data_IF_896029972920
#
_entry.id   IF_896029972920
#
_cell.length_a   1.000
_cell.length_b   1.000
_cell.length_c   1.000
_cell.angle_alpha   90.00
_cell.angle_beta   90.00
_cell.angle_gamma   90.00
#
_symmetry.space_group_name_H-M   'P 1'
#
loop_
_entity.id
_entity.type
_entity.pdbx_description
1 polymer ?
#
# COMPACT_ATOMS: atom_id res chain seq x y z
N UNK A 1 -13.58 9.18 1.95
CA UNK A 1 -14.16 7.69 1.44
C UNK A 1 -13.34 6.26 1.90
N UNK A 2 -13.92 5.22 1.69
CA UNK A 2 -13.14 4.05 2.64
C UNK A 2 -12.44 3.14 1.27
N UNK A 3 -11.04 3.27 1.22
CA UNK A 3 -10.40 2.31 0.10
C UNK A 3 -10.05 1.30 0.42
N UNK A 4 -9.90 -0.04 0.54
CA UNK A 4 -9.79 -0.94 0.90
C UNK A 4 -8.88 -2.07 -0.30
N UNK A 5 -7.34 -2.10 0.51
CA UNK A 5 -6.63 -3.32 -0.47
C UNK A 5 -6.98 -4.81 0.10
N UNK A 6 -7.80 -4.75 -1.23
CA UNK A 6 -8.48 -6.15 -0.70
C UNK A 6 -7.42 -7.56 -1.07
N UNK A 7 -7.66 -8.62 -0.47
CA UNK A 7 -6.65 -9.91 -0.69
C UNK A 7 -7.07 -10.91 -2.48
N UNK A 8 -8.66 -10.68 -2.78
CA UNK A 8 -8.99 -11.55 -4.03
C UNK A 8 -10.13 -10.77 -4.15
N UNK A 9 -10.64 -11.55 -5.54
CA UNK A 9 -12.24 -10.81 -5.91
C UNK A 9 -13.36 -11.01 -5.13
N UNK A 10 -12.85 -12.34 -4.85
CA UNK A 10 -14.70 -12.70 -3.51
C UNK A 10 -14.83 -11.75 -2.67
N UNK A 11 -13.39 -11.21 -1.92
CA UNK A 11 -13.47 -10.16 -0.61
C UNK A 11 -14.13 -8.83 -1.61
N UNK A 12 -13.41 -8.17 -2.46
CA UNK A 12 -14.70 -7.22 -3.36
C UNK A 12 -15.67 -7.37 -3.53
N UNK A 13 -16.02 -8.53 -4.31
CA UNK A 13 -17.36 -8.70 -3.73
C UNK A 13 -17.80 -8.61 -2.71
N UNK A 14 -17.82 -9.26 -1.15
CA UNK A 14 -18.36 -9.80 0.21
C UNK A 14 -18.62 -7.74 0.57
N UNK A 15 -17.25 -6.90 0.15
CA UNK A 15 -17.55 -5.28 0.69
C UNK A 15 -18.12 -4.26 0.19
N UNK A 16 -18.43 -4.73 -1.06
CA UNK A 16 -18.60 -3.65 -2.31
C UNK A 16 -20.02 -2.68 -1.62
N UNK A 17 -20.69 -3.26 -0.79
CA UNK A 17 -21.99 -2.16 -0.33
C UNK A 17 -21.16 -1.48 0.88
N UNK A 18 -20.05 -1.15 1.40
CA UNK A 18 -19.29 -0.19 2.50
C UNK A 18 -18.37 0.20 2.30
N UNK A 19 -17.72 0.31 0.91
CA UNK A 19 -16.78 0.83 0.48
C UNK A 19 -16.83 1.72 -0.90
N UNK A 20 -15.90 2.72 -1.18
CA UNK A 20 -16.02 3.27 -2.09
C UNK A 20 -14.78 3.57 -3.11
N UNK A 21 -13.81 2.60 -2.66
CA UNK A 21 -12.99 2.11 -3.90
C UNK A 21 -11.95 0.89 -3.16
N UNK A 22 -11.68 0.18 -4.20
CA UNK A 22 -10.63 -0.76 -4.17
C UNK A 22 -9.00 -0.61 -4.76
N UNK A 23 -8.22 -1.05 -3.69
CA UNK A 23 -6.52 -0.98 -4.21
C UNK A 23 -6.21 -2.21 -4.62
N UNK A 24 -5.81 -2.68 -5.59
CA UNK A 24 -5.54 -4.13 -6.29
C UNK A 24 -3.93 -4.20 -6.52
N UNK A 25 -3.46 -4.92 -5.53
CA UNK A 25 -1.85 -4.90 -5.78
C UNK A 25 -1.90 -5.57 -6.92
N UNK A 26 -0.77 -5.46 -7.84
CA UNK A 26 -0.87 -5.98 -9.57
C UNK A 26 -0.09 -7.39 -9.41
N UNK A 27 0.03 -8.55 -9.81
CA UNK A 27 1.09 -9.38 -9.90
C UNK A 27 2.26 -9.04 -10.98
N UNK A 28 3.57 -9.36 -10.30
CA UNK A 28 4.61 -8.93 -10.82
C UNK A 28 5.50 -7.68 -10.45
N UNK A 29 4.16 -6.70 -10.64
CA UNK A 29 4.55 -5.74 -10.31
C UNK A 29 4.27 -4.93 -8.95
N UNK A 30 3.81 -5.55 -7.81
CA UNK A 30 2.92 -5.22 -6.47
C UNK A 30 4.41 -5.94 -5.53
N UNK A 31 5.07 -4.83 -4.46
CA UNK A 31 5.19 -6.04 -3.36
C UNK A 31 4.57 -5.43 -2.34
N UNK A 32 5.20 -6.23 -0.95
CA UNK A 32 4.23 -6.04 0.04
C UNK A 32 3.13 -7.28 0.21
N UNK A 33 2.90 -7.75 -0.52
CA UNK A 33 1.58 -8.69 -0.83
C UNK A 33 2.05 -9.80 -1.23
N UNK A 34 0.97 -10.60 -0.42
CA UNK A 34 1.15 -12.16 -0.29
C UNK A 34 0.52 -12.60 -1.89
N UNK A 35 -1.22 -11.88 -1.69
CA UNK A 35 -2.08 -12.03 -2.93
C UNK A 35 -2.02 -10.62 -3.59
N UNK A 36 -1.80 -11.22 -4.96
CA UNK A 36 -1.91 -10.02 -6.15
C UNK A 36 -3.12 -10.46 -7.13
N UNK A 37 -3.64 -9.21 -8.04
CA UNK A 37 -4.26 -9.71 -8.66
C UNK A 37 -3.93 -9.92 -10.12
N UNK A 38 -4.50 -10.45 -11.05
CA UNK A 38 -4.68 -10.63 -13.01
C UNK A 38 -5.23 -9.23 -13.30
N UNK A 39 -4.67 -9.35 -14.78
CA UNK A 39 -5.11 -8.60 -15.50
C UNK A 39 -7.28 -8.78 -15.63
N UNK A 40 -7.00 -10.26 -15.48
CA UNK A 40 -8.88 -10.38 -15.48
C UNK A 40 -9.50 -10.33 -14.02
N UNK A 41 -9.16 -10.27 -13.41
CA UNK A 41 -9.17 -10.24 -11.82
C UNK A 41 -9.26 -8.57 -11.35
N UNK A 42 -8.74 -7.84 -12.29
CA UNK A 42 -9.07 -6.48 -12.13
C UNK A 42 -10.39 -5.78 -13.04
N UNK A 43 -10.61 -6.37 -14.31
CA UNK A 43 -11.44 -6.13 -15.24
C UNK A 43 -12.99 -6.58 -13.87
N UNK A 44 -12.47 -8.01 -13.95
CA UNK A 44 -13.98 -8.56 -12.85
C UNK A 44 -14.70 -7.60 -11.34
N UNK A 45 -13.36 -6.86 -10.64
CA UNK A 45 -13.56 -5.59 -9.77
C UNK A 45 -13.94 -4.88 -10.26
N UNK A 46 -13.63 -4.04 -11.48
CA UNK A 46 -14.12 -3.11 -12.14
C UNK A 46 -15.20 -2.97 -12.30
N UNK A 47 -16.30 -4.27 -12.80
CA UNK A 47 -17.50 -4.29 -13.08
C UNK A 47 -18.81 -3.81 -11.22
N UNK A 48 -17.85 -3.93 -10.47
CA UNK A 48 -18.77 -3.87 -9.07
C UNK A 48 -18.78 -2.60 -8.94
N UNK A 49 -18.34 -1.11 -10.22
CA UNK A 49 -18.72 0.42 -10.57
C UNK A 49 -18.29 1.09 -8.87
N UNK A 50 -16.89 0.36 -8.65
CA UNK A 50 -16.41 1.63 -7.54
C UNK A 50 -14.96 1.85 -8.13
N UNK A 51 -14.51 3.29 -7.50
CA UNK A 51 -13.21 3.62 -7.95
C UNK A 51 -12.62 2.13 -7.76
N UNK A 52 -11.62 2.23 -8.49
CA UNK A 52 -10.64 1.19 -9.01
C UNK A 52 -9.23 1.60 -8.75
N UNK A 53 -8.31 1.40 -7.89
CA UNK A 53 -6.76 1.71 -7.89
C UNK A 53 -5.66 0.59 -8.37
N UNK A 54 -5.21 0.31 -9.11
CA UNK A 54 -3.77 -0.64 -9.17
C UNK A 54 -2.66 -0.28 -8.70
N UNK A 55 -2.18 -1.08 -7.97
CA UNK A 55 -0.71 -1.06 -7.37
C UNK A 55 0.32 -1.61 -8.02
N UNK A 56 1.06 -0.40 -8.46
CA UNK A 56 2.77 -1.02 -9.04
C UNK A 56 4.04 -0.09 -8.48
N UNK A 57 4.09 -1.18 -7.05
CA UNK A 57 4.93 -0.36 -6.26
C UNK A 57 6.11 -1.01 -6.03
N UNK A 58 6.52 -1.57 -6.96
CA UNK A 58 7.79 -2.42 -7.34
C UNK A 58 8.87 -1.51 -7.70
N UNK A 59 10.18 -1.39 -7.68
CA UNK A 59 11.34 -0.89 -8.12
C UNK A 59 11.52 -1.82 -9.35
N UNK A 60 11.88 -1.06 -10.50
CA UNK A 60 11.85 -1.63 -11.78
C UNK A 60 13.30 -1.36 -12.25
N UNK A 61 13.84 -2.44 -12.68
CA UNK A 61 14.82 -2.98 -13.10
C UNK A 61 14.71 -2.81 -15.10
N UNK A 62 16.05 -2.26 -15.48
CA UNK A 62 15.87 -1.53 -16.92
C UNK A 62 15.58 -3.34 -17.51
N UNK A 63 15.43 -4.74 -17.31
CA UNK A 63 14.94 -5.64 -17.82
C UNK A 63 13.22 -5.71 -17.77
N UNK A 64 13.30 -4.64 -16.53
CA UNK A 64 11.23 -4.87 -16.43
C UNK A 64 10.91 -4.19 -17.29
N UNK A 65 11.37 -2.82 -17.83
CA UNK A 65 10.82 -1.73 -18.62
C UNK A 65 10.10 -2.13 -19.50
N UNK A 66 10.04 -3.21 -20.56
CA UNK A 66 9.00 -3.64 -21.81
C UNK A 66 7.80 -4.28 -21.09
N UNK A 67 8.17 -4.92 -20.02
CA UNK A 67 7.25 -5.52 -19.77
C UNK A 67 6.15 -4.70 -18.34
N UNK A 68 6.50 -3.64 -17.97
CA UNK A 68 5.95 -2.23 -17.38
C UNK A 68 5.30 -1.96 -18.62
N UNK A 69 5.90 -1.36 -20.13
CA UNK A 69 5.47 -0.48 -20.34
C UNK A 69 4.04 -1.36 -21.33
N UNK A 70 4.41 -2.37 -21.57
CA UNK A 70 2.87 -3.31 -21.67
C UNK A 70 1.79 -3.48 -20.73
N UNK A 71 1.99 -3.64 -19.44
CA UNK A 71 0.98 -3.84 -18.20
C UNK A 71 0.91 -2.06 -18.16
N UNK A 72 1.19 -1.05 -18.48
CA UNK A 72 0.27 0.26 -18.29
C UNK A 72 -0.36 0.43 -19.40
N UNK A 73 -0.07 -0.03 -20.84
CA UNK A 73 -1.46 0.12 -21.91
C UNK A 73 -2.65 -0.87 -21.35
N UNK A 74 -2.15 -2.05 -21.17
CA UNK A 74 -3.49 -2.66 -21.05
C UNK A 74 -4.10 -2.05 -19.56
N UNK A 75 -3.31 -1.67 -18.70
CA UNK A 75 -4.17 -0.83 -17.49
C UNK A 75 -4.80 0.28 -18.28
N UNK A 76 -4.50 1.12 -19.34
CA UNK A 76 -4.46 2.30 -19.90
C UNK A 76 -6.17 1.90 -20.45
N UNK A 77 -6.46 0.59 -20.95
CA UNK A 77 -8.02 -0.31 -22.16
C UNK A 77 -8.93 -0.04 -20.71
N UNK A 78 -8.23 -0.48 -19.62
CA UNK A 78 -9.93 -0.33 -18.54
C UNK A 78 -10.11 1.01 -17.99
N UNK A 79 -11.31 0.78 -17.37
CA UNK A 79 -11.97 2.17 -16.62
C UNK A 79 -11.58 1.99 -15.05
N UNK A 80 -10.15 2.36 -14.91
CA UNK A 80 -9.18 2.71 -13.20
C UNK A 80 -9.33 3.50 -12.94
N UNK A 81 -9.27 4.19 -12.28
CA UNK A 81 -9.29 5.95 -11.62
C UNK A 81 -7.75 6.30 -11.69
N UNK A 82 -6.57 5.06 -11.40
CA UNK A 82 -5.37 5.39 -11.32
C UNK A 82 -4.22 4.56 -10.38
N UNK A 83 -3.20 4.68 -10.55
CA UNK A 83 -1.98 3.70 -10.66
C UNK A 83 -1.37 4.13 -9.54
N UNK A 84 -1.44 3.76 -8.39
CA UNK A 84 -0.34 4.02 -7.28
C UNK A 84 1.28 3.25 -7.91
N UNK A 85 2.39 4.35 -7.46
CA UNK A 85 3.43 3.93 -8.27
C UNK A 85 4.51 4.47 -7.19
N UNK A 86 5.53 3.66 -7.30
CA UNK A 86 6.86 3.61 -6.85
C UNK A 86 8.05 4.22 -7.38
N UNK A 87 7.83 3.68 -8.46
CA UNK A 87 9.25 4.03 -9.43
C UNK A 87 9.17 5.47 -10.44
N UNK A 88 9.60 6.32 -11.23
CA UNK A 88 9.83 6.97 -11.66
C UNK A 88 9.28 6.49 -13.55
N UNK A 89 9.70 5.69 -13.66
CA UNK A 89 9.44 4.90 -14.80
C UNK A 89 8.09 4.53 -14.93
N UNK A 90 7.30 4.44 -13.91
CA UNK A 90 5.95 4.67 -14.46
C UNK A 90 5.18 6.62 -14.77
N UNK A 91 5.59 6.98 -13.89
CA UNK A 91 5.56 8.44 -14.73
C UNK A 91 6.08 8.69 -15.38
N UNK A 92 6.78 8.08 -16.11
CA UNK A 92 7.54 8.68 -17.32
C UNK A 92 7.18 8.02 -18.48
N UNK A 93 6.55 6.66 -18.01
CA UNK A 93 6.01 5.85 -19.57
C UNK A 93 4.47 6.63 -19.69
N UNK A 94 4.27 6.95 -18.61
CA UNK A 94 2.28 7.30 -18.46
C UNK A 94 2.64 8.66 -19.20
N UNK A 95 3.43 9.58 -19.24
CA UNK A 95 3.52 10.64 -19.66
C UNK A 95 3.91 10.62 -21.04
N UNK A 96 5.00 9.59 -21.69
CA UNK A 96 5.45 9.44 -23.26
C UNK A 96 5.01 8.72 -23.93
N UNK A 97 3.57 7.74 -22.93
CA UNK A 97 2.91 7.26 -23.72
C UNK A 97 0.99 8.24 -23.62
N UNK A 98 1.00 8.75 -22.76
CA UNK A 98 -0.62 9.94 -23.18
C UNK A 98 -1.46 9.10 -22.44
N UNK A 99 -0.94 8.25 -21.57
CA UNK A 99 -2.18 6.95 -20.78
C UNK A 99 -3.20 7.67 -20.06
N UNK A 100 -3.99 8.03 -19.33
CA UNK A 100 -5.36 8.64 -19.46
C UNK A 100 -5.33 8.46 -17.69
N UNK A 101 -5.37 7.35 -16.78
CA UNK A 101 -5.21 6.97 -15.73
C UNK A 101 -4.86 8.05 -14.43
N UNK A 102 -5.08 8.21 -13.55
CA UNK A 102 -4.41 9.11 -12.63
C UNK A 102 -3.25 8.36 -12.06
N UNK A 103 -2.42 9.26 -11.85
CA UNK A 103 -1.06 8.61 -10.89
C UNK A 103 -1.43 8.86 -9.10
N UNK A 104 -1.13 8.12 -8.48
CA UNK A 104 -0.98 7.89 -7.11
C UNK A 104 0.82 7.64 -6.71
N UNK A 105 1.35 9.27 -6.43
CA UNK A 105 2.71 8.79 -5.38
C UNK A 105 2.68 8.07 -4.06
N UNK A 106 3.22 6.92 -4.55
CA UNK A 106 3.09 6.20 -3.13
C UNK A 106 5.28 5.80 -3.03
N UNK A 107 5.52 6.62 -1.98
CA UNK A 107 6.54 5.90 -1.50
C UNK A 107 6.31 6.45 0.09
N UNK A 108 6.30 4.74 0.58
CA UNK A 108 5.71 4.99 2.57
C UNK A 108 6.39 5.52 2.81
N UNK A 109 7.93 5.55 3.16
CA UNK A 109 9.01 6.22 4.30
C UNK A 109 9.07 7.89 3.86
N UNK A 110 9.11 8.05 2.20
CA UNK A 110 9.29 9.39 1.93
C UNK A 110 8.71 10.47 1.44
N UNK A 111 7.12 9.86 1.70
CA UNK A 111 6.19 10.85 1.84
C UNK A 111 5.83 11.72 3.20
N UNK A 112 6.26 12.63 3.94
CA UNK A 112 6.57 12.84 5.10
C UNK A 112 6.51 14.69 5.04
N UNK A 113 6.01 15.28 4.10
CA UNK A 113 5.79 16.88 4.26
C UNK A 113 5.38 17.11 2.95
N UNK A 114 4.49 18.32 3.09
CA UNK A 114 3.68 18.80 1.71
C UNK A 114 4.78 19.46 1.11
N UNK A 115 5.48 20.00 0.44
CA UNK A 115 6.76 20.19 -0.13
C UNK A 115 6.78 19.21 -0.93
N UNK A 116 7.30 18.27 -0.80
CA UNK A 116 7.32 16.68 -1.39
C UNK A 116 6.00 16.03 -2.20
N UNK A 117 4.86 16.15 -1.55
CA UNK A 117 3.78 15.86 -2.57
C UNK A 117 3.28 17.06 -3.60
N UNK A 118 3.64 18.40 -3.35
CA UNK A 118 3.08 19.61 -4.21
C UNK A 118 3.81 19.16 -4.90
N UNK A 119 5.64 18.84 -4.98
CA UNK A 119 6.04 18.33 -6.02
C UNK A 119 5.70 17.47 -6.92
N UNK A 120 5.71 16.05 -6.21
CA UNK A 120 4.85 14.95 -7.67
C UNK A 120 3.75 15.52 -7.86
N UNK A 121 2.87 16.15 -7.04
CA UNK A 121 1.69 17.18 -7.92
C UNK A 121 2.10 17.54 -9.18
N UNK A 122 2.65 18.51 -9.21
CA UNK A 122 3.42 19.28 -10.26
C UNK A 122 4.11 18.28 -11.55
N UNK A 123 4.48 17.40 -11.01
CA UNK A 123 4.83 16.41 -11.69
C UNK A 123 3.83 15.62 -12.35
N UNK A 124 2.68 15.61 -12.04
CA UNK A 124 1.11 15.16 -12.62
C UNK A 124 0.77 13.75 -11.46
N UNK A 125 1.34 13.54 -10.29
CA UNK A 125 0.70 12.86 -9.53
C UNK A 125 -0.78 13.34 -8.52
N UNK A 126 -1.78 13.70 -9.32
CA UNK A 126 -2.58 13.86 -8.60
C UNK A 126 -3.37 13.31 -6.79
N UNK A 127 -2.88 12.49 -6.93
CA UNK A 127 -2.81 11.40 -5.33
C UNK A 127 -1.63 11.45 -4.85
N UNK A 128 -1.39 11.25 -3.77
CA UNK A 128 -0.56 10.74 -2.38
C UNK A 128 -0.85 10.06 -1.48
N UNK A 129 -0.17 8.92 -1.13
CA UNK A 129 -0.20 7.89 -0.23
C UNK A 129 0.74 8.50 0.81
N UNK A 130 -0.12 9.08 1.81
CA UNK A 130 1.11 9.63 3.28
C UNK A 130 1.84 8.06 3.73
N UNK A 131 2.75 8.72 4.53
CA UNK A 131 3.55 7.65 5.66
C UNK A 131 3.05 7.47 6.15
N UNK A 132 2.79 6.47 7.19
CA UNK A 132 2.10 5.91 8.12
C UNK A 132 3.17 6.31 9.67
N UNK A 133 4.26 6.97 9.62
CA UNK A 133 5.02 7.47 10.43
C UNK A 133 4.66 8.93 11.02
N UNK A 134 3.74 9.62 9.49
CA UNK A 134 3.78 10.89 10.33
C UNK A 134 2.65 10.92 12.00
N UNK A 135 2.75 11.94 12.76
CA UNK A 135 1.90 12.56 13.76
C UNK A 135 1.15 13.35 13.29
N UNK A 136 -0.24 13.59 14.06
CA UNK A 136 -1.08 14.05 13.94
C UNK A 136 -1.16 15.59 13.28
N UNK A 137 -0.75 16.57 14.10
CA UNK A 137 0.50 18.02 13.57
C UNK A 137 1.22 18.09 11.97
N UNK A 138 2.00 16.91 11.89
CA UNK A 138 2.22 16.72 10.24
C UNK A 138 1.12 16.37 9.20
N UNK A 139 0.56 15.41 9.92
CA UNK A 139 -0.89 14.96 8.93
C UNK A 139 -1.56 16.55 8.94
N UNK A 140 -2.37 17.50 9.87
CA UNK A 140 -2.88 18.29 9.81
C UNK A 140 -2.17 19.39 8.78
N UNK A 141 -0.98 19.75 9.12
CA UNK A 141 -0.20 20.41 7.83
C UNK A 141 -0.24 20.33 6.64
N UNK A 142 -0.03 18.57 6.20
CA UNK A 142 0.13 17.98 4.97
C UNK A 142 -1.50 18.47 4.35
N UNK A 143 -2.35 18.38 4.86
CA UNK A 143 -3.88 18.70 5.04
C UNK A 143 -4.12 20.23 4.15
N UNK A 144 -3.77 21.01 5.23
CA UNK A 144 -3.63 22.60 4.87
C UNK A 144 -2.76 22.92 3.58
N UNK A 145 -2.01 22.36 3.60
CA UNK A 145 -1.11 22.86 2.78
C UNK A 145 -0.56 21.74 1.00
N UNK A 146 -1.13 20.82 1.26
CA UNK A 146 -1.47 20.43 -0.26
C UNK A 146 -2.41 20.10 -1.40
N UNK A 147 -1.48 20.31 -2.29
CA UNK A 147 -2.45 20.58 -3.61
C UNK A 147 -3.06 18.85 -3.90
N UNK A 148 -2.18 17.55 -3.78
CA UNK A 148 -2.74 16.60 -4.06
C UNK A 148 -4.08 15.96 -3.34
N UNK A 149 -4.65 15.24 -3.69
CA UNK A 149 -5.34 14.48 -2.88
C UNK A 149 -4.82 13.15 -2.22
N UNK A 150 -5.22 12.72 -1.08
CA UNK A 150 -4.45 12.08 -0.03
C UNK A 150 -5.49 11.03 0.10
N UNK A 151 -4.06 9.78 0.28
CA UNK A 151 -4.62 8.65 1.04
C UNK A 151 -3.42 8.62 2.52
N UNK A 152 -4.27 7.49 3.68
CA UNK A 152 -3.80 7.43 4.47
C UNK A 152 -3.89 6.05 5.00
N UNK A 153 -3.11 5.29 5.58
CA UNK A 153 -3.88 4.40 6.17
C UNK A 153 -4.58 4.30 7.84
N UNK A 154 -5.66 3.93 7.71
CA UNK A 154 -6.72 3.93 9.18
C UNK A 154 -6.56 2.29 9.83
N UNK A 155 -6.18 1.08 9.06
CA UNK A 155 -6.70 0.25 9.62
C UNK A 155 -5.72 -1.05 8.80
N UNK A 156 -5.31 -2.02 9.89
CA UNK A 156 -4.36 -2.87 9.24
C UNK A 156 -2.88 -2.80 9.56
N UNK A 157 -2.00 -3.94 9.24
CA UNK A 157 -0.75 -4.73 9.41
C UNK A 157 0.30 -3.33 8.33
N UNK A 158 1.23 -2.98 9.30
CA UNK A 158 1.85 -1.71 8.10
C UNK A 158 3.25 -2.49 7.74
N UNK A 159 3.49 -2.03 6.52
CA UNK A 159 4.68 -2.75 6.12
C UNK A 159 5.76 -2.10 6.66
N UNK A 160 6.73 -2.62 7.78
CA UNK A 160 7.82 -1.87 8.35
C UNK A 160 9.46 -2.09 7.81
N UNK A 161 9.49 -3.14 6.83
CA UNK A 161 10.49 -3.22 5.94
C UNK A 161 10.23 -3.84 5.07
N UNK A 162 10.87 -3.37 3.98
CA UNK A 162 11.17 -4.30 2.66
C UNK A 162 12.24 -4.92 1.80
N UNK A 163 12.44 -5.90 0.84
CA UNK A 163 13.92 -6.06 0.40
C UNK A 163 13.24 -6.72 -0.92
N UNK A 164 14.00 -6.45 -1.71
CA UNK A 164 13.63 -7.18 -3.50
C UNK A 164 14.73 -8.84 -3.13
N UNK A 165 15.03 -8.89 -2.08
CA UNK A 165 15.98 -10.32 -2.17
C UNK A 165 14.71 -11.05 -0.75
N UNK A 166 15.12 -12.55 -1.59
CA UNK A 166 14.18 -13.48 -0.53
C UNK A 166 14.87 -13.64 0.95
N UNK A 167 14.56 -12.61 1.26
CA UNK A 167 16.11 -12.88 2.75
C UNK A 167 15.51 -14.88 3.93
N UNK A 168 14.00 -14.57 3.68
CA UNK A 168 13.48 -16.00 4.80
C UNK A 168 14.08 -17.10 3.98
N UNK A 169 13.84 -17.44 2.07
CA UNK A 169 14.04 -18.29 1.62
C UNK A 169 15.87 -18.94 1.81
N UNK A 170 16.65 -17.49 1.69
CA UNK A 170 18.16 -17.33 1.86
C UNK A 170 18.75 -17.98 3.51
N UNK A 171 17.61 -17.25 4.37
CA UNK A 171 18.29 -17.81 6.02
C UNK A 171 18.05 -19.10 5.74
N UNK A 172 17.04 -20.11 5.31
CA UNK A 172 16.36 -21.36 5.62
C UNK A 172 17.33 -22.47 4.86
N UNK A 173 18.25 -22.01 3.56
CA UNK A 173 19.11 -22.24 2.89
C UNK A 173 20.06 -22.31 3.44
N UNK A 174 20.96 -21.26 4.46
CA UNK A 174 21.90 -21.13 4.88
C UNK A 174 22.18 -21.79 6.00
N UNK A 175 21.07 -21.91 6.54
CA UNK A 175 21.36 -22.91 8.21
C UNK A 175 20.61 -24.45 7.70
N UNK A 176 20.41 -24.99 6.73
CA UNK A 176 19.69 -26.30 6.02
C UNK A 176 18.20 -26.38 6.69
N UNK A 177 17.99 -25.25 6.90
CA UNK A 177 16.24 -25.10 7.63
C UNK A 177 14.97 -25.85 6.47
N UNK A 178 14.18 -27.38 6.79
CA UNK A 178 12.89 -27.10 5.98
C UNK A 178 11.92 -26.18 5.64
N UNK A 179 11.82 -26.01 5.17
CA UNK A 179 10.83 -24.40 4.45
C UNK A 179 9.41 -25.61 4.95
N UNK A 180 8.81 -25.51 6.06
CA UNK A 180 7.44 -25.68 6.81
C UNK A 180 6.42 -25.23 6.34
N UNK A 181 6.63 -24.51 5.19
CA UNK A 181 4.86 -23.82 4.73
C UNK A 181 4.11 -23.34 5.81
N UNK A 182 4.50 -22.73 6.58
CA UNK A 182 4.25 -22.01 8.35
C UNK A 182 4.04 -20.61 7.65
N UNK A 183 3.18 -20.32 8.48
CA UNK A 183 3.16 -18.35 8.33
C UNK A 183 4.40 -17.99 8.85
N UNK A 184 5.64 -17.40 8.34
CA UNK A 184 6.45 -16.48 8.93
C UNK A 184 6.63 -15.65 9.70
N UNK A 185 7.73 -15.68 11.16
CA UNK A 185 7.33 -14.87 11.63
C UNK A 185 8.93 -14.41 12.47
N UNK A 186 9.28 -13.01 12.74
CA UNK A 186 10.25 -13.15 12.79
C UNK A 186 9.82 -12.23 14.84
N UNK A 187 10.52 -12.92 15.66
CA UNK A 187 10.62 -12.33 17.17
C UNK A 187 11.51 -11.47 17.40
N UNK A 188 11.10 -10.40 18.37
CA UNK A 188 12.45 -9.41 18.31
C UNK A 188 11.39 -8.86 19.95
N UNK A 189 12.43 -9.11 21.52
CA UNK A 189 11.73 -8.53 22.25
C UNK A 189 10.69 -9.23 22.90
N UNK A 190 9.99 -10.54 22.75
CA UNK A 190 8.92 -11.01 22.77
C UNK A 190 8.11 -10.44 21.65
N UNK A 191 8.03 -9.60 21.01
CA UNK A 191 7.16 -8.95 19.52
C UNK A 191 7.42 -9.63 18.76
N UNK A 192 6.15 -10.34 18.06
CA UNK A 192 6.20 -11.41 16.73
C UNK A 192 5.74 -10.11 15.60
N UNK A 193 6.55 -10.57 14.16
CA UNK A 193 6.30 -9.50 13.67
C UNK A 193 6.32 -10.62 12.38
N UNK A 194 5.23 -10.23 11.48
CA UNK A 194 4.83 -11.12 10.32
C UNK A 194 5.18 -11.12 9.57
N UNK A 195 6.22 -12.23 8.56
CA UNK A 195 7.22 -11.69 7.44
C UNK A 195 6.56 -12.46 6.04
N UNK A 196 6.31 -11.89 5.15
CA UNK A 196 6.19 -13.02 3.80
C UNK A 196 7.26 -12.93 2.95
N UNK A 197 7.43 -13.94 2.06
CA UNK A 197 8.50 -13.84 1.37
C UNK A 197 8.06 -14.69 0.05
N UNK A 198 7.66 -13.47 -1.39
CA UNK A 198 7.04 -13.64 -2.04
C UNK A 198 8.45 -13.57 -3.60
N UNK A 199 7.84 -13.90 -4.68
CA UNK A 199 8.88 -14.13 -6.15
C UNK A 199 9.57 -12.63 -5.86
N UNK A 200 8.57 -11.23 -5.57
CA UNK A 200 9.09 -9.53 -5.61
C UNK A 200 10.33 -9.19 -4.24
N UNK A 201 10.25 -10.14 -3.38
CA UNK A 201 11.14 -9.89 -2.69
C UNK A 201 10.34 -10.61 -1.03
N UNK A 202 11.07 -9.81 -0.10
CA UNK A 202 10.64 -10.03 1.43
C UNK A 202 10.14 -9.40 2.16
N UNK A 203 9.01 -9.06 2.98
CA UNK A 203 8.39 -7.69 3.74
C UNK A 203 8.15 -8.40 4.78
N UNK A 204 8.43 -7.35 6.28
CA UNK A 204 8.16 -7.29 7.76
C UNK A 204 6.91 -6.73 7.68
N UNK A 205 6.18 -7.10 8.22
CA UNK A 205 4.93 -5.94 8.87
C UNK A 205 4.99 -5.95 10.22
N UNK A 206 4.36 -4.83 10.65
CA UNK A 206 3.71 -4.53 12.37
C UNK A 206 4.23 -5.79 12.83
N UNK A 207 3.75 -5.73 14.33
CA UNK A 207 3.93 -6.21 15.15
C UNK A 207 1.92 -6.33 16.23
N UNK A 208 1.46 -5.58 15.42
CA UNK A 208 0.42 -4.64 15.70
C UNK A 208 -0.60 -4.30 14.18
N UNK A 209 -1.98 -4.27 14.26
CA UNK A 209 -2.75 -3.76 13.62
C UNK A 209 -3.12 -2.41 13.72
N UNK A 210 -2.79 -1.82 13.01
CA UNK A 210 -3.39 -0.15 13.16
C UNK A 210 -4.61 0.16 13.09
N UNK A 211 -5.59 1.04 13.89
CA UNK A 211 -6.50 1.12 13.69
C UNK A 211 -7.14 2.35 14.44
N UNK A 212 -6.99 3.41 13.37
CA UNK A 212 -7.71 4.69 13.91
C UNK A 212 -9.16 4.94 13.75
N UNK A 213 -9.94 5.13 14.88
CA UNK A 213 -11.46 5.23 15.07
C UNK A 213 -11.67 6.45 15.06
N UNK A 214 -10.84 7.76 15.01
CA UNK A 214 -11.28 8.68 14.61
C UNK A 214 -11.24 9.29 13.01
N UNK A 215 -12.12 10.48 13.27
CA UNK A 215 -12.19 10.90 12.01
C UNK A 215 -11.33 11.65 11.25
N UNK A 216 -10.07 11.49 10.14
CA UNK A 216 -9.36 12.22 9.65
C UNK A 216 -10.37 12.60 8.36
N UNK A 217 -10.47 13.87 7.94
CA UNK A 217 -10.59 14.14 6.75
C UNK A 217 -9.75 14.91 6.03
N UNK A 218 -9.80 13.18 5.44
CA UNK A 218 -8.83 12.95 4.14
C UNK A 218 -9.51 12.78 2.82
N UNK A 219 -9.39 12.38 1.90
CA UNK A 219 -10.20 12.05 0.44
C UNK A 219 -10.40 10.44 0.64
N UNK A 220 -9.52 9.79 1.10
CA UNK A 220 -9.58 8.17 1.11
C UNK A 220 -8.72 8.03 2.36
N UNK A 221 -9.29 7.00 3.54
CA UNK A 221 -9.29 6.52 4.27
C UNK A 221 -8.51 4.83 4.06
N UNK A 222 -7.89 4.26 4.05
CA UNK A 222 -6.96 3.11 3.60
C UNK A 222 -7.31 2.00 4.61
N UNK A 223 -7.79 0.99 4.05
CA UNK A 223 -8.19 -0.50 5.05
C UNK A 223 -7.60 -1.63 4.42
N UNK A 224 -5.88 -2.00 5.03
CA UNK A 224 -5.53 -3.29 4.44
C UNK A 224 -5.82 -4.76 5.18
N UNK A 225 -6.70 -5.62 3.72
CA UNK A 225 -7.21 -6.56 4.69
C UNK A 225 -6.49 -7.73 4.71
N UNK A 226 -5.22 -7.40 4.40
CA UNK A 226 -3.93 -8.38 5.00
C UNK A 226 -4.06 -9.41 6.62
N UNK A 227 -3.84 -10.62 6.32
CA UNK A 227 -4.31 -11.05 7.45
C UNK A 227 -5.26 -11.01 8.56
N UNK A 228 -6.69 -10.17 7.96
CA UNK A 228 -7.73 -9.72 9.15
C UNK A 228 -8.92 -10.48 8.82
N UNK A 229 -9.26 -11.01 9.53
CA UNK A 229 -10.33 -11.47 9.00
C UNK A 229 -11.92 -10.94 9.36
N UNK A 230 -13.12 -10.54 8.58
CA UNK A 230 -14.32 -10.17 8.18
C UNK A 230 -14.15 -8.58 8.37
N UNK A 231 -13.06 -8.31 7.27
CA UNK A 231 -12.67 -7.00 6.90
C UNK A 231 -14.08 -6.21 6.97
N UNK A 232 -15.26 -6.97 6.08
CA UNK A 232 -16.60 -6.23 6.21
C UNK A 232 -17.25 -5.62 7.73
N UNK A 233 -17.10 -6.21 8.78
CA UNK A 233 -17.26 -5.75 10.13
C UNK A 233 -17.09 -4.53 10.32
N UNK A 234 -15.50 -4.53 9.98
CA UNK A 234 -14.37 -3.31 10.80
C UNK A 234 -14.84 -2.48 9.69
N UNK A 235 -15.39 -2.56 8.50
CA UNK A 235 -15.68 -1.53 7.45
C UNK A 235 -17.09 -1.02 8.27
N UNK A 236 -17.99 -1.56 9.11
CA UNK A 236 -19.19 -1.28 9.46
C UNK A 236 -19.42 -0.74 10.74
N UNK A 237 -18.38 -1.64 12.05
CA UNK A 237 -18.66 -1.26 12.82
C UNK A 237 -17.48 -0.95 13.86
N UNK A 238 -17.01 -1.60 13.01
CA UNK A 238 -14.75 -1.41 13.75
C UNK A 238 -14.71 -2.05 15.21
N UNK A 239 -15.00 -3.42 15.44
CA UNK A 239 -14.97 -4.23 16.77
C UNK A 239 -13.30 -3.94 17.01
N UNK A 240 -12.59 -3.90 16.44
CA UNK A 240 -10.88 -3.97 16.63
C UNK A 240 -10.72 -3.14 18.05
N UNK A 241 -9.75 -2.96 18.80
CA UNK A 241 -8.82 -2.28 19.88
C UNK A 241 -8.38 -1.26 18.76
N UNK A 242 -8.75 -0.04 19.78
CA UNK A 242 -7.90 1.18 18.82
C UNK A 242 -6.28 1.07 19.05
N UNK A 243 -5.52 1.02 18.07
CA UNK A 243 -4.32 1.12 18.26
C UNK A 243 -4.01 2.68 17.31
N UNK A 244 -3.14 3.58 17.44
CA UNK A 244 -2.61 4.59 17.12
C UNK A 244 -1.17 4.85 16.55
N UNK A 245 -0.57 3.47 16.07
CA UNK A 245 0.42 3.79 15.72
C UNK A 245 1.48 4.62 16.09
N UNK A 246 1.84 5.70 15.02
CA UNK A 246 2.86 6.89 15.28
C UNK A 246 1.86 7.91 16.26
N UNK A 247 0.17 8.41 15.76
CA UNK A 247 0.17 9.66 15.24
C UNK A 247 0.01 10.63 16.51
N UNK A 248 -0.26 9.95 17.80
CA UNK A 248 -0.28 10.53 19.05
C UNK A 248 1.35 10.32 19.60
N UNK A 249 2.58 9.61 18.64
CA UNK A 249 4.34 9.82 19.03
C UNK A 249 4.42 10.95 18.83
N UNK A 250 5.84 11.47 19.61
CA UNK A 250 6.56 12.36 19.40
C UNK A 250 7.63 11.94 18.57
N UNK A 251 8.13 13.19 17.58
CA UNK A 251 9.22 12.34 16.25
C UNK A 251 10.44 12.44 17.27
N UNK A 252 11.08 11.56 17.33
CA UNK A 252 12.16 11.45 18.00
C UNK A 252 13.76 11.57 16.82
N UNK A 253 13.90 12.52 16.50
CA UNK A 253 15.05 13.04 15.86
C UNK A 253 16.32 12.54 16.08
N UNK A 254 16.54 12.33 17.34
CA UNK A 254 18.60 12.31 18.18
C UNK A 254 17.55 11.36 19.29
N UNK A 255 18.99 10.21 19.28
CA UNK A 255 18.97 8.93 20.06
C UNK A 255 19.67 10.44 21.29
N UNK A 256 18.76 10.51 22.78
CA UNK A 256 19.87 11.08 23.87
C UNK A 256 20.75 10.15 24.23
N UNK A 257 22.11 10.22 24.25
CA UNK A 257 22.61 9.36 25.45
C UNK A 257 22.49 9.70 26.65
N UNK A 258 22.48 8.21 27.21
CA UNK A 258 22.34 7.96 28.24
C UNK A 258 23.46 8.73 29.41
#
# INVERSE_FOLDING_TARGET
MKAVIVQNVKEAYNIKDVVDAYILPIKDFSINYENTFTLEDIEEVISLKKDTFVMVNKNIHNSELEDLKKLLLKLNEFDIKGVFFYDTAVLTLRKKLGLKFDLVWSQEHLTTNFKTINFWYDMGAKYTYLSSELNRKEIEEIIKKSKAKLFINVFGYLPMFTSRRHLVKNYLNSFNIKDGNKDKVLYKEEKKYKIIDTKNGTTVYSNYILNIKEKINLVYLVYNSYKVDNIKEILTNNTYEEELGFLDKEVIYKVKEK
#
